data_IF_344846745537
#
_entry.id   IF_344846745537
#
_cell.length_a   1.000
_cell.length_b   1.000
_cell.length_c   1.000
_cell.angle_alpha   90.00
_cell.angle_beta   90.00
_cell.angle_gamma   90.00
#
_symmetry.space_group_name_H-M   'P 1'
#
loop_
_entity.id
_entity.type
_entity.pdbx_description
1 polymer ?
#
# COMPACT_ATOMS: atom_id res chain seq x y z
N UNK A 1 -45.30 12.19 68.50
CA UNK A 1 -45.63 11.75 66.94
C UNK A 1 -44.44 12.64 66.40
N UNK A 2 -43.77 11.94 65.52
CA UNK A 2 -43.58 12.16 64.24
C UNK A 2 -41.63 12.37 64.04
N UNK A 3 -40.97 11.62 63.66
CA UNK A 3 -40.64 10.72 62.61
C UNK A 3 -39.68 11.93 61.51
N UNK A 4 -38.25 11.28 61.81
CA UNK A 4 -37.49 10.93 60.24
C UNK A 4 -36.74 12.19 59.67
N UNK A 5 -36.33 13.01 60.07
CA UNK A 5 -35.88 13.59 58.64
C UNK A 5 -34.20 13.46 58.39
N UNK A 6 -34.11 12.58 57.94
CA UNK A 6 -33.35 12.24 56.41
C UNK A 6 -31.56 12.98 56.61
N UNK A 7 -30.78 11.76 56.90
CA UNK A 7 -29.91 11.67 56.36
C UNK A 7 -29.76 11.85 54.37
N UNK A 8 -28.79 12.37 53.83
CA UNK A 8 -28.15 12.81 52.88
C UNK A 8 -27.47 14.06 52.85
N UNK A 9 -26.40 14.17 53.26
CA UNK A 9 -25.48 15.15 52.10
C UNK A 9 -25.49 14.66 51.20
N UNK A 10 -25.57 15.07 50.05
CA UNK A 10 -25.64 15.27 48.80
C UNK A 10 -24.01 15.94 48.47
N UNK A 11 -23.33 15.47 48.59
CA UNK A 11 -21.54 16.41 48.85
C UNK A 11 -21.38 15.89 47.48
N UNK A 12 -22.02 16.58 46.04
CA UNK A 12 -21.25 16.92 44.68
C UNK A 12 -20.70 17.59 44.96
N UNK A 13 -19.20 17.47 44.62
CA UNK A 13 -18.64 17.97 43.71
C UNK A 13 -17.79 17.17 42.85
N UNK A 14 -17.63 16.81 41.11
CA UNK A 14 -16.19 16.76 40.68
C UNK A 14 -16.73 16.92 39.30
N UNK A 15 -17.33 17.29 38.45
CA UNK A 15 -17.63 17.60 37.33
C UNK A 15 -16.62 18.22 36.45
N UNK A 16 -16.02 18.96 37.12
CA UNK A 16 -14.36 19.91 36.81
C UNK A 16 -13.72 19.34 36.24
N UNK A 17 -13.62 17.77 37.63
CA UNK A 17 -12.49 17.23 37.36
C UNK A 17 -12.22 15.79 36.69
N UNK A 18 -13.40 15.31 36.51
CA UNK A 18 -13.61 14.62 35.10
C UNK A 18 -13.84 14.94 34.12
N UNK A 19 -14.42 16.58 33.85
CA UNK A 19 -14.16 17.47 32.62
C UNK A 19 -12.44 17.59 32.03
N UNK A 20 -11.59 17.33 33.05
CA UNK A 20 -10.20 17.88 32.87
C UNK A 20 -9.71 16.29 32.44
N UNK A 21 -10.12 15.28 33.28
CA UNK A 21 -9.31 14.35 33.06
C UNK A 21 -10.32 13.80 31.71
N UNK A 22 -11.12 14.07 31.01
CA UNK A 22 -11.57 13.45 29.61
C UNK A 22 -11.07 14.59 28.81
N UNK A 23 -10.65 15.97 29.22
CA UNK A 23 -10.26 16.81 28.05
C UNK A 23 -8.34 16.27 27.91
N UNK A 24 -7.75 15.81 29.04
CA UNK A 24 -6.50 15.08 28.85
C UNK A 24 -6.37 14.25 28.34
N UNK A 25 -7.05 12.84 28.36
CA UNK A 25 -7.56 11.71 27.81
C UNK A 25 -7.89 12.01 26.37
N UNK A 26 -8.89 12.35 25.72
CA UNK A 26 -9.04 13.58 24.61
C UNK A 26 -7.77 13.84 23.72
N UNK A 27 -7.16 14.35 24.32
CA UNK A 27 -5.59 15.08 23.59
C UNK A 27 -4.82 13.99 23.41
N UNK A 28 -4.54 13.41 24.56
CA UNK A 28 -3.45 12.35 24.08
C UNK A 28 -3.81 10.97 23.07
N UNK A 29 -5.03 10.99 23.23
CA UNK A 29 -6.01 9.81 22.17
C UNK A 29 -5.66 10.63 20.76
N UNK A 30 -5.95 11.69 20.59
CA UNK A 30 -5.85 12.47 19.33
C UNK A 30 -4.59 12.42 18.56
N UNK A 31 -3.38 12.64 20.02
CA UNK A 31 -2.10 13.07 19.61
C UNK A 31 -1.12 11.59 19.16
N UNK A 32 -1.94 10.72 19.77
CA UNK A 32 -1.45 8.99 19.31
C UNK A 32 -2.15 8.49 18.29
N UNK A 33 -3.17 9.27 17.21
CA UNK A 33 -3.99 8.63 16.07
C UNK A 33 -2.72 8.93 15.39
N UNK A 34 -2.07 8.30 14.65
CA UNK A 34 -0.97 8.03 13.71
C UNK A 34 -1.71 8.33 12.21
N UNK A 35 -0.61 9.05 11.69
CA UNK A 35 -1.13 9.94 10.36
C UNK A 35 -1.52 8.22 9.44
N UNK A 36 -2.56 8.08 8.71
CA UNK A 36 -3.41 7.29 8.03
C UNK A 36 -2.17 7.27 6.81
N UNK A 37 -1.65 8.42 6.38
CA UNK A 37 -0.74 8.39 5.03
C UNK A 37 0.38 6.91 5.73
N UNK A 38 0.98 7.63 6.27
CA UNK A 38 2.22 6.61 7.30
C UNK A 38 1.78 5.32 7.79
N UNK A 39 0.74 4.98 8.00
CA UNK A 39 0.24 3.86 8.28
C UNK A 39 0.68 2.91 6.65
N UNK A 40 -0.31 3.40 5.90
CA UNK A 40 -0.47 3.24 4.52
C UNK A 40 1.10 2.72 3.92
N UNK A 41 1.70 3.90 3.44
CA UNK A 41 3.42 3.91 3.68
C UNK A 41 3.45 2.57 3.51
N UNK A 42 3.78 2.58 5.09
CA UNK A 42 4.40 1.33 6.38
C UNK A 42 3.98 0.17 5.60
N UNK A 43 2.51 0.15 5.16
CA UNK A 43 2.18 -1.44 4.58
C UNK A 43 2.59 -1.98 3.67
N UNK A 44 2.30 -0.39 2.51
CA UNK A 44 2.88 -1.02 1.38
C UNK A 44 4.36 -1.21 0.80
N UNK A 45 5.23 -0.10 2.09
CA UNK A 45 7.06 -0.88 2.07
C UNK A 45 6.87 -2.25 2.40
N UNK A 46 6.11 -2.43 3.30
CA UNK A 46 5.89 -3.83 4.01
C UNK A 46 6.04 -5.09 3.18
N UNK A 47 4.83 -4.51 2.64
CA UNK A 47 4.51 -5.83 0.90
C UNK A 47 5.24 -5.94 -0.01
N UNK A 48 5.94 -4.26 -0.47
CA UNK A 48 7.55 -4.68 -0.93
C UNK A 48 8.23 -5.09 -0.96
N UNK A 49 9.00 -5.40 0.66
CA UNK A 49 9.88 -6.15 1.01
C UNK A 49 10.03 -7.55 1.20
N UNK A 50 8.64 -8.26 1.12
CA UNK A 50 8.17 -9.28 1.73
C UNK A 50 6.89 -10.46 0.43
N UNK A 51 6.91 -9.33 -0.10
CA UNK A 51 5.70 -9.96 -1.20
C UNK A 51 6.63 -10.87 -2.36
N UNK A 52 5.46 -11.50 -2.98
CA UNK A 52 6.21 -11.77 -4.83
C UNK A 52 5.48 -11.19 -5.71
N UNK A 53 5.63 -11.62 -6.65
CA UNK A 53 5.10 -10.82 -8.22
C UNK A 53 4.78 -11.60 -8.38
N UNK A 54 3.49 -11.05 -9.67
CA UNK A 54 2.58 -12.16 -10.43
C UNK A 54 2.12 -10.72 -11.09
N UNK A 55 1.67 -11.68 -12.50
CA UNK A 55 0.87 -10.84 -13.74
C UNK A 55 -0.89 -10.62 -12.94
N UNK A 56 -1.15 -9.58 -13.37
CA UNK A 56 -2.48 -8.75 -13.06
C UNK A 56 -2.70 -8.27 -14.28
N UNK A 57 -3.97 -7.40 -14.26
CA UNK A 57 -4.30 -6.87 -15.10
C UNK A 57 -5.21 -5.56 -14.52
N UNK A 58 -4.31 -4.23 -14.89
CA UNK A 58 -5.88 -3.30 -14.37
C UNK A 58 -6.99 -2.87 -15.14
N UNK A 59 -7.59 -3.06 -14.42
CA UNK A 59 -9.33 -3.38 -14.93
C UNK A 59 -10.06 -1.96 -14.44
N UNK A 60 -9.56 -1.03 -13.98
CA UNK A 60 -10.55 0.56 -13.67
C UNK A 60 -9.70 1.53 -13.02
N UNK A 61 -10.28 2.87 -13.09
CA UNK A 61 -9.37 3.70 -12.67
C UNK A 61 -10.57 4.65 -12.08
N UNK A 62 -10.75 4.69 -10.96
CA UNK A 62 -12.06 5.62 -10.12
C UNK A 62 -10.79 6.72 -9.81
N UNK A 63 -11.49 7.80 -10.34
CA UNK A 63 -11.49 9.26 -10.49
C UNK A 63 -11.73 10.33 -9.73
N UNK A 64 -11.39 11.10 -8.51
CA UNK A 64 -12.33 11.87 -7.89
C UNK A 64 -12.98 12.81 -9.00
N UNK A 65 -14.50 13.09 -8.84
CA UNK A 65 -15.01 14.13 -9.53
C UNK A 65 -15.46 14.97 -8.30
N UNK A 66 -14.85 16.72 -8.73
CA UNK A 66 -15.41 17.64 -8.04
C UNK A 66 -16.63 17.86 -7.74
N UNK A 67 -17.21 18.02 -6.70
CA UNK A 67 -16.12 19.00 -5.55
C UNK A 67 -15.92 18.08 -4.25
N UNK A 68 -15.87 16.81 -4.72
CA UNK A 68 -15.33 15.63 -3.49
C UNK A 68 -14.09 15.47 -3.47
N UNK A 69 -13.57 15.59 -2.29
CA UNK A 69 -11.95 15.64 -2.08
C UNK A 69 -11.82 13.55 -1.55
N UNK A 70 -11.70 13.39 -3.16
CA UNK A 70 -11.56 11.89 -3.00
C UNK A 70 -10.39 11.74 -3.47
N UNK A 71 -9.65 10.45 -3.01
CA UNK A 71 -8.63 9.84 -4.00
C UNK A 71 -8.67 9.35 -5.01
N UNK A 72 -7.79 9.08 -5.09
CA UNK A 72 -7.68 8.25 -7.13
C UNK A 72 -7.50 7.03 -6.76
N UNK A 73 -8.08 5.94 -7.06
CA UNK A 73 -8.20 4.70 -6.71
C UNK A 73 -7.76 3.54 -8.31
N UNK A 74 -7.00 3.48 -8.24
CA UNK A 74 -6.83 1.55 -9.65
C UNK A 74 -7.24 0.76 -8.92
N UNK A 75 -8.12 0.08 -9.74
CA UNK A 75 -8.61 -1.02 -9.57
C UNK A 75 -7.99 -1.93 -10.62
N UNK A 76 -7.59 -3.24 -9.81
CA UNK A 76 -6.46 -4.32 -10.42
C UNK A 76 -7.08 -5.89 -10.16
N UNK A 77 -7.04 -6.45 -10.91
CA UNK A 77 -6.81 -8.21 -10.60
C UNK A 77 -5.48 -9.26 -11.00
N UNK A 78 -5.69 -9.88 -10.19
CA UNK A 78 -4.86 -10.73 -10.11
C UNK A 78 -5.32 -12.42 -10.02
N UNK A 79 -4.73 -13.59 -9.88
CA UNK A 79 -4.76 -15.16 -9.49
C UNK A 79 -3.45 -15.43 -8.79
N UNK A 80 -3.83 -16.04 -7.74
CA UNK A 80 -3.28 -16.53 -7.21
C UNK A 80 -3.53 -18.33 -6.71
N UNK A 81 -3.62 -19.88 -7.00
CA UNK A 81 -3.40 -20.44 -7.11
C UNK A 81 -5.09 -20.57 -6.97
N UNK A 82 -5.64 -20.18 -8.85
CA UNK A 82 -6.93 -20.70 -9.06
C UNK A 82 -8.21 -19.68 -8.51
N UNK A 83 -7.47 -18.54 -7.66
CA UNK A 83 -8.40 -17.58 -6.81
C UNK A 83 -8.26 -15.98 -7.54
N UNK A 84 -8.97 -15.55 -8.30
CA UNK A 84 -8.97 -14.10 -8.65
C UNK A 84 -9.24 -13.29 -7.69
N UNK A 85 -8.45 -12.32 -6.99
CA UNK A 85 -8.53 -11.45 -6.09
C UNK A 85 -8.44 -10.01 -6.98
N UNK A 86 -9.69 -9.19 -6.86
CA UNK A 86 -10.03 -7.69 -7.31
C UNK A 86 -9.60 -6.66 -6.60
N UNK A 87 -9.17 -5.63 -6.43
CA UNK A 87 -8.95 -5.02 -5.32
C UNK A 87 -8.60 -3.40 -5.92
N UNK A 88 -8.79 -2.23 -5.02
CA UNK A 88 -8.34 -0.86 -5.21
C UNK A 88 -7.02 -0.38 -4.17
N UNK A 89 -6.70 0.11 -5.19
CA UNK A 89 -5.17 0.79 -4.40
C UNK A 89 -5.24 2.34 -4.42
N UNK A 90 -5.42 3.21 -3.44
CA UNK A 90 -5.10 4.47 -3.64
C UNK A 90 -3.98 4.81 -4.05
N UNK A 91 -3.96 5.94 -4.76
CA UNK A 91 -2.29 5.86 -5.71
C UNK A 91 -2.22 7.52 -5.51
N UNK A 92 -3.13 8.34 -5.00
CA UNK A 92 -3.01 9.77 -4.67
C UNK A 92 -1.95 10.20 -3.96
N UNK A 93 -0.78 9.33 -3.23
CA UNK A 93 0.28 9.72 -2.39
C UNK A 93 1.74 8.88 -3.63
N UNK A 94 1.08 8.87 -4.46
CA UNK A 94 2.40 8.04 -5.58
C UNK A 94 2.30 9.06 -6.94
N UNK A 95 2.70 9.55 -7.32
CA UNK A 95 2.15 10.98 -8.19
C UNK A 95 2.84 10.79 -9.73
N UNK A 96 3.56 9.86 -9.57
CA UNK A 96 4.67 8.94 -10.99
C UNK A 96 3.32 8.12 -11.24
N UNK A 97 2.89 7.23 -10.74
CA UNK A 97 1.42 6.04 -11.15
C UNK A 97 -0.02 7.15 -10.94
N UNK A 98 0.20 7.90 -10.18
CA UNK A 98 -0.74 8.28 -10.33
C UNK A 98 -1.17 9.52 -12.00
N UNK A 99 -0.14 9.75 -12.66
CA UNK A 99 0.20 9.82 -14.29
C UNK A 99 0.37 9.00 -14.95
N UNK A 100 0.45 7.86 -14.70
CA UNK A 100 0.04 6.70 -15.46
C UNK A 100 -0.80 6.22 -15.50
N UNK A 101 -1.55 6.52 -14.76
CA UNK A 101 -3.05 5.35 -14.35
C UNK A 101 -3.92 5.56 -15.52
N UNK A 102 -4.12 6.92 -16.11
CA UNK A 102 -5.04 6.68 -17.30
C UNK A 102 -5.07 6.20 -18.41
N UNK A 103 -3.38 5.86 -18.50
CA UNK A 103 -3.21 4.90 -19.74
C UNK A 103 -3.07 3.39 -19.47
N UNK A 104 -2.76 3.49 -18.35
CA UNK A 104 -2.94 1.80 -17.95
C UNK A 104 -3.73 0.42 -18.21
N UNK A 105 -5.46 1.58 -18.10
CA UNK A 105 -6.59 1.13 -18.24
C UNK A 105 -6.57 -0.59 -19.43
N UNK A 106 -6.78 -1.76 -18.71
CA UNK A 106 -6.88 -2.61 -19.42
C UNK A 106 -5.91 -3.28 -19.79
N UNK A 107 -4.74 -2.90 -19.96
CA UNK A 107 -3.10 -3.38 -19.77
C UNK A 107 -2.81 -4.34 -18.55
N UNK A 108 -1.74 -4.82 -18.97
CA UNK A 108 -0.94 -5.88 -18.42
C UNK A 108 0.02 -4.93 -17.29
N UNK A 109 -0.53 -5.48 -15.82
CA UNK A 109 0.51 -4.88 -14.83
C UNK A 109 1.13 -6.01 -13.85
N UNK A 110 2.52 -6.10 -13.57
CA UNK A 110 2.91 -6.66 -12.31
C UNK A 110 2.26 -6.04 -11.13
N UNK A 111 1.61 -7.65 -10.34
CA UNK A 111 1.46 -7.16 -9.08
C UNK A 111 1.95 -7.56 -8.02
N UNK A 112 2.48 -6.94 -6.60
CA UNK A 112 3.13 -7.52 -5.38
C UNK A 112 2.19 -8.40 -4.37
N UNK A 113 2.23 -9.19 -4.31
CA UNK A 113 0.85 -9.74 -3.25
C UNK A 113 2.31 -10.17 -2.15
N UNK A 114 1.62 -10.51 -0.85
CA UNK A 114 1.74 -11.33 0.23
C UNK A 114 1.34 -12.81 0.21
N UNK A 115 2.04 -13.87 0.28
CA UNK A 115 1.34 -14.99 0.09
C UNK A 115 0.85 -16.02 1.08
N UNK A 116 0.81 -15.22 2.63
CA UNK A 116 0.37 -15.49 3.27
C UNK A 116 -1.04 -14.65 3.19
N UNK A 117 -1.23 -13.94 3.03
CA UNK A 117 -2.95 -13.05 2.66
C UNK A 117 -2.80 -12.90 1.43
N UNK A 118 -3.09 -13.03 0.41
CA UNK A 118 -3.25 -13.11 -0.90
C UNK A 118 -3.93 -11.46 -1.11
N UNK A 119 -5.11 -11.62 -0.64
CA UNK A 119 -5.58 -9.89 -0.58
C UNK A 119 -4.72 -8.82 0.23
N UNK A 120 -3.79 -9.00 0.33
CA UNK A 120 -3.02 -7.72 0.87
C UNK A 120 -1.88 -8.14 -0.71
N UNK A 121 -2.03 -6.94 -1.10
CA UNK A 121 -1.55 -6.30 -2.48
C UNK A 121 -1.30 -5.26 -2.92
N UNK A 122 -0.18 -5.11 -3.63
CA UNK A 122 0.09 -3.09 -4.34
C UNK A 122 0.53 -3.90 -5.84
N UNK A 123 0.04 -2.67 -6.19
CA UNK A 123 0.39 -2.17 -7.88
C UNK A 123 1.72 -1.54 -7.76
N UNK A 124 1.66 -0.62 -6.44
CA UNK A 124 3.11 0.04 -6.64
C UNK A 124 2.91 0.62 -4.83
N UNK A 125 4.29 1.26 -4.95
CA UNK A 125 4.39 1.88 -4.16
C UNK A 125 6.04 3.04 -4.27
N UNK A 126 6.39 3.56 -3.25
CA UNK A 126 7.39 4.15 -3.05
C UNK A 126 9.01 4.13 -4.03
N UNK A 127 8.87 2.74 -3.99
CA UNK A 127 10.23 2.35 -4.15
C UNK A 127 10.30 1.12 -5.47
N UNK A 128 8.87 1.10 -5.86
CA UNK A 128 8.78 0.49 -6.93
C UNK A 128 7.16 0.22 -7.67
N UNK A 129 7.06 0.37 -8.78
CA UNK A 129 5.53 0.68 -9.73
C UNK A 129 5.92 -0.74 -10.67
N UNK A 130 4.82 -1.34 -10.98
CA UNK A 130 4.06 -2.53 -11.67
C UNK A 130 2.97 -2.11 -12.74
N UNK A 131 3.48 -1.32 -12.99
CA UNK A 131 2.75 -0.75 -14.36
C UNK A 131 3.53 -0.80 -15.24
N UNK A 132 3.10 -1.15 -16.85
CA UNK A 132 3.67 -1.04 -18.14
C UNK A 132 3.77 0.16 -18.23
N UNK A 133 5.56 1.08 -18.79
CA UNK A 133 5.07 2.28 -19.34
C UNK A 133 4.57 1.74 -20.67
N UNK A 134 4.07 2.86 -21.53
CA UNK A 134 3.38 2.30 -23.31
C UNK A 134 4.80 2.77 -23.72
N UNK A 135 6.00 3.27 -23.68
CA UNK A 135 7.33 3.49 -24.10
C UNK A 135 7.90 2.33 -24.21
N UNK A 136 7.46 1.06 -23.88
CA UNK A 136 8.47 -0.21 -23.88
C UNK A 136 7.49 -0.90 -25.46
N UNK A 137 7.52 -0.27 -26.59
CA UNK A 137 7.56 -1.00 -27.37
C UNK A 137 8.33 -2.31 -27.29
N UNK A 138 7.57 -3.60 -27.42
CA UNK A 138 8.54 -5.51 -28.31
C UNK A 138 9.61 -5.14 -27.31
N UNK A 139 9.28 -5.82 -26.47
CA UNK A 139 10.61 -6.79 -25.55
C UNK A 139 10.24 -7.69 -24.60
N UNK A 140 10.00 -9.21 -25.25
CA UNK A 140 10.09 -10.00 -24.41
C UNK A 140 10.46 -10.16 -23.35
N UNK A 141 9.48 -11.34 -22.57
CA UNK A 141 9.47 -11.14 -21.18
C UNK A 141 10.47 -11.97 -20.51
N UNK A 142 11.52 -11.59 -19.08
CA UNK A 142 12.49 -11.64 -18.59
C UNK A 142 11.79 -13.25 -17.93
N UNK A 143 12.92 -14.51 -18.93
CA UNK A 143 13.57 -15.44 -18.26
C UNK A 143 14.50 -15.09 -17.37
N UNK A 144 14.03 -15.69 -16.15
CA UNK A 144 15.34 -16.11 -15.25
C UNK A 144 16.34 -16.78 -16.18
N UNK A 145 17.61 -16.10 -16.53
CA UNK A 145 19.14 -16.91 -16.43
C UNK A 145 19.53 -17.25 -15.48
N UNK A 146 19.74 -18.67 -15.94
CA UNK A 146 21.12 -19.35 -14.68
C UNK A 146 21.52 -19.73 -15.52
N UNK A 147 22.82 -19.93 -14.33
CA UNK A 147 24.51 -20.06 -14.05
C UNK A 147 25.07 -21.01 -15.55
N UNK A 148 26.14 -20.08 -15.82
CA UNK A 148 26.93 -21.35 -16.43
C UNK A 148 27.89 -20.02 -16.83
N UNK A 149 29.27 -19.59 -16.20
CA UNK A 149 29.94 -18.78 -16.00
C UNK A 149 31.30 -20.23 -16.84
N UNK A 150 31.26 -20.59 -18.13
CA UNK A 150 32.35 -21.17 -18.39
C UNK A 150 33.51 -20.24 -19.63
N UNK A 151 34.33 -19.58 -18.85
CA UNK A 151 35.01 -18.61 -19.33
C UNK A 151 36.32 -19.45 -19.63
N UNK A 152 36.28 -20.00 -21.01
CA UNK A 152 37.03 -20.23 -22.11
C UNK A 152 37.42 -19.11 -22.90
N UNK A 153 39.24 -18.66 -22.98
CA UNK A 153 39.45 -18.25 -23.87
C UNK A 153 41.05 -17.16 -23.85
N UNK A 154 41.80 -18.62 -23.87
CA UNK A 154 42.51 -18.07 -24.96
C UNK A 154 44.15 -16.96 -24.87
N UNK A 155 44.93 -17.46 -25.08
CA UNK A 155 46.08 -16.51 -25.24
C UNK A 155 47.00 -16.93 -26.40
N UNK A 156 46.65 -16.27 -27.50
CA UNK A 156 47.29 -16.16 -29.20
C UNK A 156 48.83 -16.42 -28.62
N UNK A 157 49.31 -17.58 -29.85
CA UNK A 157 50.63 -17.45 -30.36
C UNK A 157 50.90 -16.60 -31.52
N UNK A 158 51.95 -15.99 -31.34
CA UNK A 158 52.48 -14.88 -32.28
C UNK A 158 53.81 -14.20 -32.36
N UNK A 159 54.82 -14.23 -32.81
CA UNK A 159 55.89 -13.45 -33.15
C UNK A 159 57.62 -14.02 -32.69
N UNK A 160 58.06 -14.07 -33.87
CA UNK A 160 59.58 -14.70 -33.98
C UNK A 160 60.95 -14.07 -33.30
N UNK A 161 61.69 -14.95 -32.98
CA UNK A 161 63.00 -14.54 -33.03
C UNK A 161 63.42 -15.94 -32.92
#
# INVERSE_FOLDING_TARGET
MNTLARLRALLAPNGVGALRGASLLTRLAAWRRKDPEAIERLRRLDVHRRGRITAGQIVDLVEPQPPAPSGRFLVYKYEVAGVTYELSQDVSSLPEVASLAPRTLGEAASVKYDPTTPANSIIACEEWCGLASRDQGSGVGGRPENQKSETRNQKEPGSDV
#
